data_IF_212692428099
#
_entry.id   IF_212692428099
#
_cell.length_a   1.000
_cell.length_b   1.000
_cell.length_c   1.000
_cell.angle_alpha   90.00
_cell.angle_beta   90.00
_cell.angle_gamma   90.00
#
_symmetry.space_group_name_H-M   'P 1'
#
loop_
_entity.id
_entity.type
_entity.pdbx_description
1 polymer ?
#
# COMPACT_ATOMS: atom_id res chain seq x y z
N UNK A 1 -31.08 -19.95 -9.68
CA UNK A 1 -29.28 -20.80 -9.14
C UNK A 1 -29.15 -21.05 -7.94
N UNK A 2 -28.98 -21.94 -7.24
CA UNK A 2 -28.26 -21.58 -5.48
C UNK A 2 -26.94 -21.15 -5.61
N UNK A 3 -26.71 -21.23 -4.41
CA UNK A 3 -25.24 -20.38 -4.24
C UNK A 3 -23.83 -21.45 -4.42
N UNK A 4 -24.03 -22.28 -4.05
CA UNK A 4 -23.47 -23.93 -4.22
C UNK A 4 -23.21 -24.04 -5.40
N UNK A 5 -24.04 -23.65 -6.25
CA UNK A 5 -24.16 -24.32 -8.03
C UNK A 5 -22.79 -22.91 -8.70
N UNK A 6 -23.65 -21.87 -7.71
CA UNK A 6 -22.68 -20.84 -8.44
C UNK A 6 -21.49 -20.91 -8.09
N UNK A 7 -20.85 -20.98 -6.57
CA UNK A 7 -19.47 -21.47 -6.36
C UNK A 7 -18.83 -21.85 -6.91
N UNK A 8 -19.56 -23.38 -7.45
CA UNK A 8 -19.23 -24.74 -8.27
C UNK A 8 -18.67 -23.69 -9.66
N UNK A 9 -19.47 -23.32 -10.47
CA UNK A 9 -19.39 -22.00 -11.29
C UNK A 9 -17.85 -21.32 -11.43
N UNK A 10 -17.62 -20.85 -10.34
CA UNK A 10 -16.48 -19.56 -9.97
C UNK A 10 -15.50 -20.46 -9.61
N UNK A 11 -14.97 -22.14 -9.36
CA UNK A 11 -14.14 -23.46 -9.74
C UNK A 11 -14.17 -22.93 -10.99
N UNK A 12 -14.89 -23.78 -11.67
CA UNK A 12 -14.86 -24.19 -13.21
C UNK A 12 -14.19 -23.03 -14.13
N UNK A 13 -14.38 -21.86 -13.89
CA UNK A 13 -14.06 -20.70 -14.89
C UNK A 13 -12.81 -20.25 -14.58
N UNK A 14 -12.33 -20.33 -13.30
CA UNK A 14 -11.32 -19.55 -12.54
C UNK A 14 -10.21 -20.94 -12.71
N UNK A 15 -10.37 -21.86 -12.30
CA UNK A 15 -8.96 -23.21 -12.06
C UNK A 15 -7.78 -23.08 -12.99
N UNK A 16 -8.59 -22.42 -14.02
CA UNK A 16 -6.65 -22.07 -15.15
C UNK A 16 -5.94 -20.92 -14.63
N UNK A 17 -6.50 -19.50 -13.44
CA UNK A 17 -5.97 -18.41 -13.33
C UNK A 17 -5.70 -18.27 -12.24
N UNK A 18 -6.07 -19.69 -11.29
CA UNK A 18 -6.00 -19.15 -9.54
C UNK A 18 -5.83 -20.75 -8.80
N UNK A 19 -5.36 -20.99 -7.69
CA UNK A 19 -5.44 -22.23 -7.14
C UNK A 19 -6.63 -22.36 -6.14
N UNK A 20 -6.93 -23.12 -6.02
CA UNK A 20 -8.62 -23.78 -5.02
C UNK A 20 -8.51 -22.81 -4.27
N UNK A 21 -7.69 -22.78 -3.22
CA UNK A 21 -7.76 -21.75 -1.98
C UNK A 21 -7.91 -20.49 -2.31
N UNK A 22 -7.21 -20.13 -3.16
CA UNK A 22 -7.77 -18.46 -3.69
C UNK A 22 -8.92 -18.34 -4.36
N UNK A 23 -9.94 -19.22 -4.85
CA UNK A 23 -10.66 -19.10 -5.47
C UNK A 23 -11.71 -19.58 -4.63
N UNK A 24 -11.61 -20.17 -3.66
CA UNK A 24 -12.61 -19.98 -2.39
C UNK A 24 -12.66 -18.77 -1.57
N UNK A 25 -11.60 -17.88 -1.62
CA UNK A 25 -11.25 -16.46 -0.82
C UNK A 25 -12.10 -16.07 -2.09
N UNK A 26 -11.28 -15.62 -3.12
CA UNK A 26 -12.22 -14.66 -4.07
C UNK A 26 -13.94 -14.79 -3.88
N UNK A 27 -14.89 -16.03 -3.71
CA UNK A 27 -15.94 -16.31 -3.65
C UNK A 27 -16.38 -15.79 -2.36
N UNK A 28 -15.58 -15.95 -1.60
CA UNK A 28 -16.08 -15.59 -0.36
C UNK A 28 -15.81 -14.32 -0.01
N UNK A 29 -15.40 -13.34 -0.59
CA UNK A 29 -15.13 -11.69 -0.67
C UNK A 29 -15.94 -11.14 -1.44
N UNK A 30 -16.09 -11.86 -2.96
CA UNK A 30 -17.45 -11.72 -3.59
C UNK A 30 -19.34 -11.75 -3.25
N UNK A 31 -19.33 -12.98 -2.54
CA UNK A 31 -20.47 -13.37 -2.09
C UNK A 31 -20.36 -12.10 -0.59
N UNK A 32 -19.48 -11.72 0.47
CA UNK A 32 -19.48 -10.85 1.09
C UNK A 32 -19.88 -9.49 0.41
N UNK A 33 -19.30 -8.79 -0.43
CA UNK A 33 -19.77 -7.93 -0.91
C UNK A 33 -21.11 -7.53 -1.66
N UNK A 34 -21.79 -8.46 -2.19
CA UNK A 34 -23.39 -8.66 -2.84
C UNK A 34 -24.26 -8.99 -1.79
N UNK A 35 -23.65 -10.11 -1.09
CA UNK A 35 -25.03 -10.32 -0.42
C UNK A 35 -24.73 -10.13 1.35
N UNK A 36 -23.56 -9.33 1.82
CA UNK A 36 -23.73 -9.15 3.14
C UNK A 36 -23.13 -10.18 4.32
N UNK A 37 -22.99 -11.70 3.58
CA UNK A 37 -22.60 -13.00 4.23
C UNK A 37 -21.61 -12.65 4.73
N UNK A 38 -21.15 -12.81 6.32
CA UNK A 38 -20.26 -13.55 6.55
C UNK A 38 -19.67 -15.10 6.12
N UNK A 39 -18.65 -15.70 6.43
CA UNK A 39 -18.06 -17.04 6.04
C UNK A 39 -18.94 -18.12 6.69
N UNK A 40 -19.19 -18.05 7.59
CA UNK A 40 -20.23 -18.73 8.80
C UNK A 40 -21.45 -19.03 7.66
N UNK A 41 -22.26 -17.77 7.72
CA UNK A 41 -23.57 -17.26 7.09
C UNK A 41 -23.54 -17.95 5.65
N UNK A 42 -22.35 -17.60 4.64
CA UNK A 42 -22.39 -18.13 3.28
C UNK A 42 -22.02 -19.63 3.27
N UNK A 43 -21.79 -20.53 4.68
CA UNK A 43 -21.94 -22.08 4.34
C UNK A 43 -23.10 -22.25 4.39
N UNK A 44 -23.81 -21.99 5.30
CA UNK A 44 -25.60 -22.34 5.54
C UNK A 44 -26.01 -21.71 4.52
N UNK A 45 -25.59 -20.74 3.55
CA UNK A 45 -26.88 -20.26 2.45
C UNK A 45 -26.75 -21.18 1.24
N UNK A 46 -25.26 -21.89 0.78
CA UNK A 46 -25.11 -22.52 0.01
C UNK A 46 -26.03 -23.38 -0.66
N UNK A 47 -27.34 -24.05 -0.27
CA UNK A 47 -28.41 -24.81 -0.25
C UNK A 47 -29.38 -23.23 -1.36
N UNK A 48 -28.98 -22.48 -0.47
CA UNK A 48 -30.28 -21.36 -0.78
C UNK A 48 -30.28 -21.02 -2.65
N UNK A 49 -31.55 -20.32 -2.62
CA UNK A 49 -31.41 -20.07 -4.27
C UNK A 49 -31.23 -18.26 -4.01
N UNK A 50 -30.24 -18.33 -4.92
CA UNK A 50 -30.14 -16.11 -5.15
C UNK A 50 -30.92 -15.57 -6.13
N UNK A 51 -31.36 -14.23 -5.87
CA UNK A 51 -31.89 -13.37 -6.21
C UNK A 51 -31.75 -13.58 -7.60
N UNK A 52 -32.21 -12.77 -8.65
CA UNK A 52 -31.61 -12.82 -9.92
C UNK A 52 -30.83 -11.27 -10.23
N UNK A 53 -31.08 -10.54 -9.33
CA UNK A 53 -30.10 -9.18 -9.08
C UNK A 53 -28.94 -9.42 -8.79
N UNK A 54 -28.92 -10.38 -7.52
CA UNK A 54 -27.79 -10.88 -7.14
C UNK A 54 -26.79 -11.57 -7.82
N UNK A 55 -27.45 -12.55 -8.28
CA UNK A 55 -26.54 -13.65 -9.27
C UNK A 55 -25.96 -12.79 -10.44
N UNK A 56 -27.01 -11.83 -10.84
CA UNK A 56 -26.10 -11.06 -12.46
C UNK A 56 -25.06 -10.46 -11.74
N UNK A 57 -25.23 -9.61 -10.18
CA UNK A 57 -23.89 -9.04 -9.70
C UNK A 57 -22.66 -9.81 -9.49
N UNK A 58 -23.20 -10.89 -9.21
CA UNK A 58 -21.65 -11.79 -8.92
C UNK A 58 -21.27 -12.48 -10.63
N UNK A 59 -22.09 -12.82 -11.47
CA UNK A 59 -21.56 -13.07 -12.82
C UNK A 59 -20.88 -12.02 -13.24
N UNK A 60 -21.32 -10.74 -13.17
CA UNK A 60 -20.45 -9.87 -13.79
C UNK A 60 -18.94 -9.66 -12.82
N UNK A 61 -18.88 -10.06 -11.62
CA UNK A 61 -18.00 -9.79 -10.96
C UNK A 61 -16.89 -11.00 -11.47
N UNK A 62 -17.46 -12.16 -11.32
CA UNK A 62 -16.83 -13.87 -11.92
C UNK A 62 -15.91 -13.18 -13.24
N UNK A 63 -16.98 -12.14 -14.24
CA UNK A 63 -16.54 -11.85 -15.65
C UNK A 63 -15.05 -11.50 -14.94
N UNK A 64 -14.91 -9.76 -14.12
CA UNK A 64 -13.89 -9.56 -14.32
C UNK A 64 -12.56 -10.35 -13.72
N UNK A 65 -13.47 -11.25 -13.32
CA UNK A 65 -11.98 -12.13 -12.09
C UNK A 65 -11.46 -13.03 -13.27
N UNK A 66 -12.21 -12.85 -14.02
CA UNK A 66 -10.96 -13.90 -15.39
C UNK A 66 -10.59 -13.45 -16.75
N UNK A 67 -10.30 -11.71 -16.20
CA UNK A 67 -9.14 -11.30 -16.89
C UNK A 67 -7.74 -11.47 -16.19
N UNK A 68 -7.82 -11.76 -14.91
CA UNK A 68 -6.64 -11.70 -13.54
C UNK A 68 -6.78 -10.14 -13.21
N UNK A 69 -7.56 -9.56 -12.76
CA UNK A 69 -7.44 -7.99 -12.73
C UNK A 69 -7.63 -8.41 -10.87
N UNK A 70 -6.95 -7.65 -10.34
CA UNK A 70 -7.10 -7.60 -8.65
C UNK A 70 -8.08 -7.16 -8.23
N UNK A 71 -8.91 -8.65 -7.31
CA UNK A 71 -10.43 -7.92 -6.83
C UNK A 71 -10.73 -6.97 -6.18
N UNK A 72 -9.24 -6.14 -5.56
CA UNK A 72 -9.40 -5.15 -5.16
C UNK A 72 -10.08 -3.92 -5.81
N UNK A 73 -9.12 -3.91 -6.97
CA UNK A 73 -9.86 -3.05 -7.91
C UNK A 73 -10.96 -3.25 -8.43
N UNK A 74 -11.36 -4.58 -8.92
CA UNK A 74 -12.90 -4.70 -9.51
C UNK A 74 -13.41 -4.19 -8.68
N UNK A 75 -13.15 -4.13 -7.08
CA UNK A 75 -14.35 -3.92 -5.72
C UNK A 75 -14.42 -2.26 -5.61
N UNK A 76 -13.02 -1.55 -5.83
CA UNK A 76 -12.88 0.15 -5.47
C UNK A 76 -12.10 0.22 -4.40
N UNK A 77 -11.78 -0.64 -3.82
CA UNK A 77 -11.89 -0.85 -2.52
C UNK A 77 -10.88 -2.00 -2.04
N UNK A 78 -9.74 -1.70 -0.60
CA UNK A 78 -9.19 -2.96 -0.33
C UNK A 78 -9.16 -2.36 1.50
N UNK A 79 -8.71 -3.36 2.39
CA UNK A 79 -8.69 -3.21 3.78
C UNK A 79 -6.94 -2.93 4.19
N UNK A 80 -6.69 -2.12 4.29
CA UNK A 80 -5.32 -2.01 5.02
C UNK A 80 -5.56 -1.50 6.21
N UNK A 81 -4.69 -1.68 7.67
CA UNK A 81 -4.86 -1.12 8.80
C UNK A 81 -6.33 -1.38 9.55
N UNK A 82 -7.08 -2.06 9.64
CA UNK A 82 -8.67 -2.28 9.77
C UNK A 82 -9.52 -1.00 9.14
N UNK A 83 -9.05 -0.26 8.18
CA UNK A 83 -9.67 0.52 7.61
C UNK A 83 -9.78 0.02 5.93
N UNK A 84 -10.96 1.05 5.77
CA UNK A 84 -11.83 0.49 4.38
C UNK A 84 -11.15 1.73 3.21
N UNK A 85 -9.77 1.40 2.52
CA UNK A 85 -9.71 2.82 1.51
C UNK A 85 -10.07 2.61 0.23
N UNK A 86 -10.26 3.46 -1.00
CA UNK A 86 -10.49 3.30 -2.25
C UNK A 86 -9.12 3.26 -2.78
N UNK A 87 -9.01 2.19 -3.75
CA UNK A 87 -8.40 1.68 -4.77
C UNK A 87 -8.44 1.78 -6.11
N UNK A 88 -7.67 2.32 -7.74
CA UNK A 88 -8.17 1.90 -8.26
C UNK A 88 -7.15 2.08 -9.32
N UNK A 89 -6.79 1.51 -10.93
CA UNK A 89 -5.86 1.91 -11.64
C UNK A 89 -4.31 2.90 -11.29
N UNK A 90 -4.84 4.10 -10.74
CA UNK A 90 -4.00 4.93 -10.54
C UNK A 90 -2.90 5.12 -9.47
N UNK A 91 -3.48 4.00 -8.70
CA UNK A 91 -2.43 3.56 -7.47
C UNK A 91 -2.19 2.09 -7.09
N UNK A 92 -0.60 1.45 -6.40
CA UNK A 92 -0.27 0.42 -5.98
C UNK A 92 -1.41 0.04 -4.81
N UNK A 93 -2.24 -1.18 -5.02
CA UNK A 93 -2.71 -1.92 -3.88
C UNK A 93 -1.82 -1.88 -2.77
N UNK A 94 -2.31 -1.30 -1.77
CA UNK A 94 -1.19 -1.41 -0.25
C UNK A 94 -1.07 -2.99 0.14
N UNK A 95 0.03 -2.91 0.60
CA UNK A 95 0.72 -4.15 0.73
C UNK A 95 0.36 -4.52 2.13
N UNK A 96 0.64 -5.61 2.66
CA UNK A 96 0.56 -5.98 4.22
C UNK A 96 2.19 -5.97 4.75
N UNK A 97 3.07 -5.76 4.03
CA UNK A 97 4.49 -5.51 5.10
C UNK A 97 4.81 -3.78 5.07
N UNK A 98 4.05 -2.89 4.47
CA UNK A 98 3.27 -1.61 4.79
C UNK A 98 2.71 -1.21 6.01
N UNK A 99 2.13 -2.35 6.69
CA UNK A 99 1.60 -2.22 7.93
C UNK A 99 2.68 -2.50 8.87
N UNK A 100 3.17 -3.63 8.79
CA UNK A 100 4.65 -3.79 9.68
C UNK A 100 4.93 -2.62 9.82
N UNK A 101 5.78 -1.65 8.71
CA UNK A 101 6.46 -0.49 8.87
C UNK A 101 5.67 0.53 9.56
N UNK A 102 4.65 0.82 9.25
CA UNK A 102 3.57 1.38 10.19
C UNK A 102 3.58 1.41 11.57
N UNK A 103 3.62 0.35 12.34
CA UNK A 103 3.97 -0.65 13.44
C UNK A 103 4.65 -0.15 14.17
N UNK A 104 6.38 -0.41 13.07
CA UNK A 104 7.63 0.14 13.56
C UNK A 104 7.82 1.68 14.10
N UNK A 105 6.84 2.25 13.06
CA UNK A 105 7.06 3.93 12.61
C UNK A 105 6.32 4.35 14.63
N UNK A 106 5.50 3.80 14.57
CA UNK A 106 4.08 3.76 15.83
C UNK A 106 5.25 3.68 17.57
N UNK A 107 6.33 2.15 17.29
CA UNK A 107 6.97 2.22 18.34
C UNK A 107 7.77 3.06 18.50
N UNK A 108 8.63 3.29 17.51
CA UNK A 108 9.52 4.46 17.89
C UNK A 108 8.78 6.01 17.85
N UNK A 109 8.08 6.61 17.50
CA UNK A 109 7.64 7.56 17.81
C UNK A 109 6.99 7.86 18.98
N UNK A 110 6.43 6.66 19.71
CA UNK A 110 5.74 7.14 21.03
C UNK A 110 7.02 6.73 22.22
N UNK A 111 7.84 5.82 22.06
CA UNK A 111 9.41 5.86 22.82
C UNK A 111 9.87 7.27 22.57
N UNK A 112 9.79 8.31 21.31
CA UNK A 112 10.40 9.98 21.31
C UNK A 112 9.50 10.57 22.11
N UNK A 113 8.03 10.01 22.55
CA UNK A 113 7.06 10.99 22.39
C UNK A 113 6.27 11.76 21.78
N UNK A 114 6.46 11.46 20.47
CA UNK A 114 5.88 12.15 19.70
C UNK A 114 4.24 12.17 19.83
N UNK A 115 3.51 11.26 20.48
CA UNK A 115 1.70 11.66 20.82
C UNK A 115 1.47 12.64 21.71
N UNK A 116 2.65 13.20 22.31
CA UNK A 116 2.64 13.85 23.44
C UNK A 116 2.66 16.05 22.45
N UNK A 117 3.43 16.13 21.40
CA UNK A 117 3.89 17.38 20.67
C UNK A 117 3.27 17.24 19.47
N UNK A 118 3.14 18.74 18.81
CA UNK A 118 3.56 18.91 17.42
C UNK A 118 4.74 18.50 16.98
N UNK A 119 4.22 18.25 15.15
CA UNK A 119 5.43 17.30 14.61
C UNK A 119 5.14 17.53 13.37
N UNK A 120 6.12 17.60 12.45
CA UNK A 120 5.56 17.58 10.94
C UNK A 120 6.16 16.45 10.19
N UNK A 121 5.46 15.46 9.30
CA UNK A 121 5.61 14.08 9.03
C UNK A 121 5.65 14.26 7.12
N UNK A 122 6.47 13.75 6.58
CA UNK A 122 6.47 13.65 4.90
C UNK A 122 6.13 12.23 4.38
N UNK A 123 5.08 11.90 3.88
CA UNK A 123 5.37 10.68 3.05
C UNK A 123 5.85 11.09 1.73
N UNK A 124 6.42 10.42 1.21
CA UNK A 124 7.28 10.15 -0.22
C UNK A 124 6.53 9.67 -1.12
N UNK A 125 5.66 9.59 -2.15
CA UNK A 125 5.31 8.47 -3.05
C UNK A 125 3.91 8.11 -2.08
N UNK A 126 3.28 8.88 -2.00
CA UNK A 126 1.86 8.50 -1.11
C UNK A 126 0.94 7.44 -1.64
N UNK A 127 1.03 7.51 -2.86
CA UNK A 127 -0.16 6.48 -3.60
C UNK A 127 -1.34 6.84 -3.36
N UNK A 128 -2.25 5.73 -2.58
CA UNK A 128 -3.37 5.91 -2.31
C UNK A 128 -3.67 6.81 -0.79
N UNK A 129 -2.86 6.95 0.12
CA UNK A 129 -2.53 7.95 1.18
C UNK A 129 -2.73 6.97 2.36
N UNK A 130 -2.40 5.59 2.01
CA UNK A 130 -2.52 5.00 3.20
C UNK A 130 -1.52 5.13 4.85
N UNK A 131 -0.60 5.66 4.25
CA UNK A 131 0.47 5.55 5.30
C UNK A 131 0.20 6.89 6.30
N UNK A 132 0.19 8.36 5.46
CA UNK A 132 -0.28 9.64 6.06
C UNK A 132 -1.64 9.48 6.65
N UNK A 133 -2.77 8.94 6.01
CA UNK A 133 -3.65 8.78 6.96
C UNK A 133 -3.86 8.09 7.78
N UNK A 134 -3.39 6.93 8.13
CA UNK A 134 -2.96 5.79 9.68
C UNK A 134 -2.27 7.06 10.15
N UNK A 135 -1.31 7.35 10.30
CA UNK A 135 -0.56 8.11 10.84
C UNK A 135 -0.92 9.15 11.82
N UNK A 136 -1.65 10.16 10.60
CA UNK A 136 -2.60 11.31 11.21
C UNK A 136 -3.74 10.78 12.27
N UNK A 137 -4.09 9.35 12.22
CA UNK A 137 -5.25 9.16 13.23
C UNK A 137 -4.80 8.68 14.31
N UNK A 138 -3.32 8.28 14.37
CA UNK A 138 -2.63 7.96 15.21
C UNK A 138 -2.14 9.40 16.09
N UNK A 139 -1.79 9.90 15.24
CA UNK A 139 -0.98 11.16 15.87
C UNK A 139 -1.69 12.70 15.38
N UNK A 140 -3.02 12.77 16.21
CA UNK A 140 -3.70 14.00 16.22
C UNK A 140 -3.20 15.33 15.85
N UNK A 141 -1.73 15.42 16.56
CA UNK A 141 -1.32 16.85 16.65
C UNK A 141 0.02 17.03 15.76
N UNK A 142 0.25 15.76 14.67
CA UNK A 142 1.20 16.03 13.64
C UNK A 142 0.27 16.71 12.15
N UNK A 143 1.22 17.31 11.66
CA UNK A 143 1.88 18.16 10.39
C UNK A 143 1.66 17.18 9.66
N UNK A 144 0.70 16.15 8.79
CA UNK A 144 1.05 15.88 7.80
C UNK A 144 1.26 15.79 6.29
N UNK A 145 2.38 15.77 5.63
CA UNK A 145 2.37 16.41 4.49
C UNK A 145 2.29 14.85 3.70
N UNK A 146 2.10 14.90 2.33
CA UNK A 146 2.50 13.91 1.37
C UNK A 146 2.48 14.47 0.26
N UNK A 147 3.34 13.44 -0.69
CA UNK A 147 3.52 13.82 -2.06
C UNK A 147 3.75 12.87 -3.07
N UNK A 148 3.28 12.84 -4.44
CA UNK A 148 3.31 12.30 -5.35
C UNK A 148 3.55 12.91 -6.51
N UNK A 149 4.07 12.15 -7.66
CA UNK A 149 4.07 12.75 -8.99
C UNK A 149 2.46 11.92 -9.98
N UNK A 150 1.99 11.02 -9.65
CA UNK A 150 0.57 10.96 -9.87
C UNK A 150 -0.49 11.86 -9.70
N UNK A 151 -1.01 12.63 -10.38
CA UNK A 151 -2.27 13.57 -10.29
C UNK A 151 -3.67 12.29 -9.77
N UNK A 152 -3.82 11.35 -10.24
CA UNK A 152 -4.85 10.28 -10.23
C UNK A 152 -4.33 9.44 -8.94
N UNK A 153 -2.97 9.36 -8.73
CA UNK A 153 -2.81 8.50 -7.04
C UNK A 153 -3.08 10.22 -5.91
N UNK A 154 -3.01 11.40 -6.12
CA UNK A 154 -3.44 11.99 -5.12
C UNK A 154 -5.02 12.43 -5.05
N UNK A 155 -5.78 12.51 -6.31
CA UNK A 155 -7.09 12.42 -6.17
C UNK A 155 -7.71 11.01 -5.26
N UNK A 156 -6.82 9.98 -5.24
CA UNK A 156 -7.62 9.03 -4.92
C UNK A 156 -7.10 8.98 -3.42
N UNK A 157 -5.57 9.67 -2.52
CA UNK A 157 -5.62 9.49 -1.92
C UNK A 157 -6.19 10.94 -0.97
N UNK A 158 -6.63 11.73 -1.28
CA UNK A 158 -7.22 12.93 -0.88
C UNK A 158 -9.50 12.53 -0.93
N UNK A 159 -9.47 11.79 -1.71
CA UNK A 159 -10.82 11.16 -1.21
C UNK A 159 -10.74 10.04 -0.23
N UNK A 160 -9.96 9.11 -0.23
CA UNK A 160 -8.93 8.54 0.99
C UNK A 160 -9.62 9.53 2.63
N UNK A 161 -8.45 10.19 2.90
CA UNK A 161 -8.32 11.14 3.70
C UNK A 161 -9.93 12.39 4.04
N UNK A 162 -10.92 12.31 3.00
CA UNK A 162 -11.92 12.96 3.30
C UNK A 162 -12.58 11.91 3.81
N UNK A 163 -12.53 10.70 3.47
CA UNK A 163 -13.69 9.55 3.84
C UNK A 163 -12.89 9.36 5.51
N UNK A 164 -11.80 9.08 5.82
CA UNK A 164 -11.29 8.72 7.07
C UNK A 164 -11.21 9.90 8.27
N UNK A 165 -11.66 11.44 7.40
CA UNK A 165 -11.54 12.74 8.22
C UNK A 165 -10.16 12.93 8.91
N UNK A 166 -8.99 12.66 8.20
CA UNK A 166 -7.66 13.35 8.85
C UNK A 166 -7.39 14.73 7.92
N UNK A 167 -6.53 15.42 8.76
CA UNK A 167 -5.90 16.32 7.88
C UNK A 167 -4.39 16.09 7.24
N UNK A 168 -4.31 15.55 5.97
CA UNK A 168 -2.87 15.55 5.14
C UNK A 168 -3.12 16.55 4.32
N UNK A 169 -1.76 17.37 4.16
CA UNK A 169 -2.11 17.94 2.73
C UNK A 169 -1.20 17.38 1.57
N UNK A 170 -1.39 17.77 0.78
CA UNK A 170 -1.10 16.98 -0.92
C UNK A 170 -0.54 17.75 -1.34
N UNK A 171 0.35 16.92 -2.00
CA UNK A 171 1.39 17.66 -3.48
C UNK A 171 1.72 16.89 -4.44
N UNK A 172 1.11 17.61 -5.44
CA UNK A 172 1.90 17.20 -6.71
C UNK A 172 3.08 17.88 -7.04
N UNK A 173 4.59 16.65 -6.63
CA UNK A 173 5.94 16.42 -7.13
C UNK A 173 6.61 15.50 -7.01
N UNK A 174 7.47 15.72 -8.48
CA UNK A 174 8.44 14.98 -8.75
C UNK A 174 9.49 15.00 -7.60
N UNK A 175 9.92 13.61 -6.41
CA UNK A 175 10.78 13.57 -5.73
C UNK A 175 12.38 13.49 -5.93
N UNK A 176 12.44 13.24 -7.73
CA UNK A 176 13.73 13.33 -8.36
C UNK A 176 14.30 14.55 -8.23
N UNK A 177 13.27 15.34 -8.98
CA UNK A 177 13.82 16.36 -9.51
C UNK A 177 13.30 18.14 -8.70
N UNK A 178 12.31 17.80 -7.57
CA UNK A 178 11.82 18.74 -6.47
C UNK A 178 12.43 18.38 -5.05
N UNK A 179 12.23 19.19 -4.37
CA UNK A 179 12.84 19.09 -3.04
C UNK A 179 11.47 19.83 -2.04
N UNK A 180 11.22 19.06 -0.96
CA UNK A 180 10.75 19.37 -0.29
C UNK A 180 10.37 21.03 0.19
N UNK A 181 8.94 21.35 0.27
CA UNK A 181 8.91 22.72 0.77
C UNK A 181 9.54 23.27 2.15
N UNK A 182 9.57 22.26 3.09
CA UNK A 182 10.13 22.63 4.21
C UNK A 182 11.00 21.18 4.96
N UNK A 183 11.28 21.43 6.02
CA UNK A 183 12.08 20.45 6.87
C UNK A 183 10.82 19.71 7.84
N UNK A 184 11.58 18.71 8.04
CA UNK A 184 10.14 17.45 8.80
C UNK A 184 10.77 16.21 10.11
N UNK A 185 10.35 16.04 10.46
CA UNK A 185 10.75 15.78 11.77
C UNK A 185 10.97 14.10 11.42
N UNK A 186 9.79 13.64 10.88
CA UNK A 186 9.33 12.58 10.22
C UNK A 186 9.24 11.95 8.87
N UNK A 187 10.03 11.32 8.15
CA UNK A 187 10.13 11.19 6.52
C UNK A 187 9.54 9.94 6.44
N UNK A 188 8.42 9.87 5.59
CA UNK A 188 8.42 8.39 5.41
C UNK A 188 7.97 7.94 3.46
N UNK A 189 8.94 6.91 3.39
CA UNK A 189 8.52 6.22 1.63
C UNK A 189 8.46 4.69 1.77
N UNK A 190 7.64 4.62 0.56
CA UNK A 190 7.54 3.08 -0.03
C UNK A 190 8.01 3.42 -1.59
N UNK A 191 9.07 3.88 -2.15
CA UNK A 191 8.78 3.66 -3.35
C UNK A 191 9.32 2.77 -4.35
N UNK A 192 9.07 3.06 -5.38
CA UNK A 192 9.07 2.14 -6.61
C UNK A 192 10.84 1.54 -6.51
N UNK A 193 10.91 0.22 -6.23
CA UNK A 193 11.72 0.30 -6.30
C UNK A 193 12.42 -1.61 -6.96
N UNK A 194 11.14 -1.70 -7.85
CA UNK A 194 11.55 -3.18 -8.80
C UNK A 194 12.59 -2.58 -9.77
N UNK A 195 13.64 -2.97 -9.92
CA UNK A 195 14.54 -3.18 -11.73
C UNK A 195 13.88 -3.34 -12.34
N UNK A 196 14.40 -2.56 -13.75
CA UNK A 196 13.48 -3.65 -14.97
C UNK A 196 13.75 -4.53 -15.50
N UNK A 197 14.85 -5.09 -14.97
CA UNK A 197 15.35 -6.24 -14.95
C UNK A 197 14.43 -7.59 -14.56
N UNK A 198 13.83 -6.66 -13.07
CA UNK A 198 13.10 -7.85 -12.13
C UNK A 198 11.38 -8.31 -12.69
N UNK A 199 11.44 -7.26 -13.91
CA UNK A 199 9.90 -6.96 -14.78
C UNK A 199 9.17 -8.49 -14.77
N UNK A 200 10.10 -9.81 -15.32
CA UNK A 200 9.71 -10.70 -15.75
C UNK A 200 9.32 -11.59 -13.93
N UNK A 201 9.66 -11.25 -13.18
CA UNK A 201 9.47 -12.10 -12.20
C UNK A 201 7.48 -11.56 -11.47
N UNK A 202 7.59 -10.81 -12.14
CA UNK A 202 6.37 -9.96 -11.05
C UNK A 202 5.17 -10.71 -11.56
N UNK A 203 4.32 -11.27 -10.98
CA UNK A 203 3.10 -11.21 -11.34
C UNK A 203 2.09 -10.62 -12.56
N UNK A 204 1.77 -11.46 -13.29
CA UNK A 204 0.82 -11.10 -14.32
C UNK A 204 -0.08 -9.86 -13.96
N UNK A 205 -0.95 -9.82 -12.79
CA UNK A 205 -2.00 -8.85 -12.11
C UNK A 205 -1.41 -7.93 -12.27
N UNK A 206 -0.40 -8.11 -11.15
CA UNK A 206 0.16 -7.06 -10.93
C UNK A 206 1.02 -5.76 -12.15
N UNK A 207 1.62 -6.55 -13.16
CA UNK A 207 2.33 -6.10 -13.80
C UNK A 207 0.86 -5.47 -14.82
N UNK A 208 0.06 -6.31 -15.31
CA UNK A 208 -0.98 -5.74 -16.27
C UNK A 208 -2.07 -4.79 -15.67
N UNK A 209 -2.06 -4.46 -13.90
CA UNK A 209 -3.20 -3.22 -13.94
C UNK A 209 -2.83 -2.83 -12.83
N UNK A 210 -1.61 -2.98 -12.10
CA UNK A 210 -1.22 -1.56 -11.28
C UNK A 210 -0.07 -1.09 -12.04
N UNK A 211 -0.39 0.39 -11.53
CA UNK A 211 0.42 1.56 -12.13
C UNK A 211 2.13 1.52 -12.02
N UNK A 212 2.89 1.18 -13.65
CA UNK A 212 4.29 1.14 -13.83
C UNK A 212 4.88 2.38 -12.98
N UNK A 213 4.12 3.66 -12.67
CA UNK A 213 5.11 4.60 -11.90
C UNK A 213 5.29 4.08 -10.60
N UNK A 214 4.15 3.85 -10.15
CA UNK A 214 3.80 2.93 -9.14
C UNK A 214 5.27 1.64 -8.37
N UNK A 215 5.41 1.07 -9.51
CA UNK A 215 6.58 -0.53 -9.27
C UNK A 215 7.36 -0.13 -10.03
N UNK A 216 8.19 0.19 -10.91
CA UNK A 216 9.13 0.42 -11.41
C UNK A 216 10.29 1.48 -11.28
N UNK A 217 11.42 1.21 -10.97
CA UNK A 217 12.87 2.35 -10.77
C UNK A 217 12.52 2.75 -12.62
N UNK A 218 12.34 4.32 -12.62
CA UNK A 218 12.40 4.93 -13.67
C UNK A 218 13.58 4.82 -14.48
N UNK A 219 14.67 4.10 -14.45
CA UNK A 219 16.04 4.04 -14.48
C UNK A 219 16.68 2.80 -14.39
N UNK A 220 18.07 2.49 -15.00
CA UNK A 220 18.36 1.45 -15.00
C UNK A 220 18.79 1.24 -13.35
N UNK A 221 19.14 2.58 -12.48
CA UNK A 221 19.15 2.47 -11.24
C UNK A 221 18.14 1.84 -10.03
N UNK A 222 18.12 0.93 -9.56
CA UNK A 222 16.52 0.12 -8.44
C UNK A 222 17.50 1.65 -6.94
N UNK A 223 18.07 2.09 -6.74
CA UNK A 223 18.53 2.93 -5.94
C UNK A 223 18.80 4.11 -6.22
N UNK A 224 17.70 4.48 -7.05
CA UNK A 224 17.82 5.99 -7.64
C UNK A 224 16.82 6.92 -6.08
N UNK A 225 15.72 6.13 -5.98
CA UNK A 225 15.05 7.02 -4.97
C UNK A 225 15.45 7.19 -3.55
N UNK A 226 16.22 5.60 -3.42
CA UNK A 226 16.86 6.14 -2.12
C UNK A 226 18.49 6.90 -2.07
N UNK A 227 18.76 6.93 -2.89
CA UNK A 227 19.72 8.07 -3.26
C UNK A 227 19.19 9.18 -3.28
N UNK A 228 18.32 9.77 -3.82
CA UNK A 228 17.11 10.70 -3.60
C UNK A 228 17.01 11.37 -2.43
N UNK A 229 16.33 10.33 -1.27
CA UNK A 229 16.40 10.26 -0.23
C UNK A 229 17.03 10.76 0.84
N UNK A 230 18.06 9.68 0.59
CA UNK A 230 19.44 10.11 1.65
C UNK A 230 20.04 11.35 1.31
N UNK A 231 20.02 11.67 0.15
CA UNK A 231 20.32 13.34 0.12
C UNK A 231 19.80 14.39 0.42
N UNK A 232 18.19 13.89 0.91
CA UNK A 232 17.43 15.10 1.14
C UNK A 232 17.47 14.94 3.24
N UNK A 233 17.74 14.13 3.39
CA UNK A 233 18.06 14.00 4.95
C UNK A 233 19.24 14.82 5.59
N UNK A 234 19.83 15.08 4.57
CA UNK A 234 21.39 16.64 5.16
C UNK A 234 20.30 17.45 5.53
N UNK A 235 19.11 18.34 4.46
CA UNK A 235 18.78 19.22 4.28
C UNK A 235 17.26 19.34 5.28
N UNK A 236 16.31 18.44 4.56
CA UNK A 236 14.94 17.86 5.15
C UNK A 236 14.61 16.96 6.35
N UNK A 237 15.30 16.61 6.56
CA UNK A 237 15.11 15.77 8.08
C UNK A 237 15.64 16.52 9.12
N UNK A 238 15.29 17.06 10.29
CA UNK A 238 14.90 17.93 11.14
C UNK A 238 16.37 16.96 12.37
N UNK A 239 16.92 17.36 12.79
CA UNK A 239 17.82 16.83 13.75
C UNK A 239 16.85 16.03 15.07
N UNK A 240 17.32 14.92 15.71
CA UNK A 240 16.91 14.00 16.36
C UNK A 240 15.31 13.50 15.57
N UNK A 241 15.14 13.80 13.99
CA UNK A 241 14.24 13.24 13.47
C UNK A 241 14.58 11.66 12.79
N UNK A 242 13.34 11.30 12.37
CA UNK A 242 13.07 9.93 11.87
C UNK A 242 12.88 9.58 10.75
N UNK A 243 13.29 8.45 10.29
CA UNK A 243 13.41 7.88 8.41
C UNK A 243 12.83 6.76 8.34
N UNK A 244 11.45 6.34 7.92
CA UNK A 244 10.78 4.96 7.66
C UNK A 244 10.83 4.73 6.46
N UNK A 245 11.80 3.44 6.01
CA UNK A 245 11.42 3.47 4.51
C UNK A 245 11.26 1.62 4.04
N UNK A 246 10.23 1.55 3.21
CA UNK A 246 10.10 -0.02 2.90
C UNK A 246 10.94 -0.28 1.90
N UNK A 247 11.87 -1.39 1.19
CA UNK A 247 12.81 -1.09 0.57
C UNK A 247 12.82 -2.50 -0.37
N UNK A 248 13.25 -2.77 -1.65
CA UNK A 248 13.65 -4.24 -2.02
C UNK A 248 14.56 -5.01 -1.38
N UNK A 249 13.94 -6.14 -0.69
CA UNK A 249 14.16 -7.26 -0.25
C UNK A 249 15.99 -7.48 -0.60
N UNK A 250 16.14 -7.49 -1.87
CA UNK A 250 17.20 -7.86 -2.70
C UNK A 250 18.55 -6.81 -2.69
N UNK A 251 18.59 -5.60 -1.78
CA UNK A 251 19.30 -4.01 -1.89
C UNK A 251 19.34 -3.96 -0.52
N UNK A 252 18.88 -4.52 0.30
CA UNK A 252 19.13 -4.48 1.67
C UNK A 252 20.18 -3.34 2.41
N UNK A 253 21.42 -4.59 1.77
CA UNK A 253 22.65 -3.79 2.63
C UNK A 253 23.09 -2.25 1.85
N UNK A 254 22.83 -2.69 0.34
CA UNK A 254 22.99 -1.33 -0.37
C UNK A 254 22.32 -0.05 0.13
N UNK A 255 20.84 -0.07 0.57
CA UNK A 255 19.93 0.62 0.58
C UNK A 255 20.57 1.08 2.27
N UNK A 256 21.30 -0.06 3.23
CA UNK A 256 21.28 0.26 4.29
C UNK A 256 22.73 1.66 4.46
N UNK A 257 23.90 1.34 3.51
CA UNK A 257 24.81 1.76 3.32
C UNK A 257 24.87 3.42 2.83
N UNK A 258 23.61 3.74 1.90
CA UNK A 258 23.12 4.72 1.72
C UNK A 258 23.03 6.11 2.59
N UNK A 259 22.23 5.62 4.01
CA UNK A 259 22.19 6.57 4.79
C UNK A 259 22.63 6.23 6.21
N UNK A 260 23.82 5.65 6.55
CA UNK A 260 24.85 5.69 7.53
C UNK A 260 25.74 7.25 7.43
N UNK A 261 26.08 7.63 6.60
CA UNK A 261 26.46 8.76 6.71
C UNK A 261 25.80 10.01 7.17
N UNK A 262 24.15 9.93 7.03
CA UNK A 262 23.91 10.88 7.44
C UNK A 262 22.76 10.74 8.64
N UNK A 263 22.86 9.52 8.92
CA UNK A 263 21.98 9.16 10.68
C UNK A 263 22.55 8.59 11.37
N UNK A 264 22.81 9.15 12.73
CA UNK A 264 23.16 8.45 14.06
C UNK A 264 22.94 7.03 14.49
N UNK A 265 21.41 6.67 13.83
CA UNK A 265 21.25 5.02 14.07
C UNK A 265 20.71 4.81 12.95
N UNK A 266 21.05 3.72 12.25
CA UNK A 266 20.19 3.45 11.05
C UNK A 266 20.99 1.23 11.34
N UNK A 267 18.76 1.23 10.97
CA UNK A 267 18.91 -0.40 11.22
C UNK A 267 18.37 -0.80 9.89
N UNK A 268 18.63 -1.58 9.21
CA UNK A 268 17.93 -3.02 8.25
C UNK A 268 17.18 -3.94 9.19
N UNK A 269 15.51 -3.89 8.80
CA UNK A 269 14.93 -4.53 9.45
C UNK A 269 13.78 -5.58 8.68
N UNK A 270 14.12 -6.75 9.15
CA UNK A 270 13.30 -7.88 8.31
C UNK A 270 11.64 -7.83 8.11
N UNK A 271 10.88 -7.90 7.93
CA UNK A 271 9.44 -8.38 7.54
C UNK A 271 9.05 -9.40 8.13
N UNK A 272 7.84 -9.87 8.53
CA UNK A 272 7.25 -11.06 9.32
C UNK A 272 7.79 -12.34 8.02
N UNK A 273 8.20 -12.45 7.43
CA UNK A 273 8.77 -12.92 6.20
C UNK A 273 10.06 -13.98 6.22
N UNK A 274 11.03 -12.73 7.18
CA UNK A 274 12.38 -12.92 7.19
C UNK A 274 13.21 -12.19 5.98
N UNK A 275 12.05 -11.73 5.73
CA UNK A 275 13.36 -10.60 4.03
C UNK A 275 13.67 -9.12 4.81
N UNK A 276 14.93 -8.63 3.95
CA UNK A 276 14.85 -7.45 4.17
C UNK A 276 14.22 -6.44 3.82
N UNK A 277 13.35 -5.99 4.53
CA UNK A 277 12.43 -4.99 4.08
C UNK A 277 12.33 -3.67 4.46
N UNK A 278 12.81 -2.92 5.53
CA UNK A 278 12.89 -1.87 6.33
C UNK A 278 14.15 -1.37 6.53
N UNK A 279 13.81 0.05 6.35
CA UNK A 279 15.14 1.11 6.80
C UNK A 279 14.42 1.64 7.69
N UNK A 280 15.20 2.06 9.28
CA UNK A 280 14.33 2.52 9.80
C UNK A 280 15.69 3.17 10.78
N UNK A 281 16.00 4.81 10.72
CA UNK A 281 16.93 5.64 11.21
C UNK A 281 16.68 6.78 11.70
N UNK A 282 17.74 7.62 12.78
CA UNK A 282 17.20 8.70 13.34
C UNK A 282 18.67 9.40 13.18
N UNK A 283 18.12 10.92 12.69
CA UNK A 283 19.20 11.88 12.68
C UNK A 283 20.15 12.28 13.77
#
# INVERSE_FOLDING_TARGET
MTLGKLKDQFHIELQRLYEKSQIEVLFQIMAHEVLGLNSIELRSSLPQKISDIDLKRLQDLLKELKTSRPYQQILGKTEFYRLEFKVNEEVLIPRPETEELIELALLELEKASYGKKEFSLLDIGTGSGVIPIVLNKHFPLAKVHALDISEGALDVAKENAKKHHTDVHFFLKDILSEDPDQNYDVIFSNPPYIGIEEKDEIEKSVKEFEPNLALFSPTKDPLIFYKRIATLLKTHLNDDGFLFLEINQKLGKETLELYRPNLSEVKLIQDLSGNDRFIVGKK
#
